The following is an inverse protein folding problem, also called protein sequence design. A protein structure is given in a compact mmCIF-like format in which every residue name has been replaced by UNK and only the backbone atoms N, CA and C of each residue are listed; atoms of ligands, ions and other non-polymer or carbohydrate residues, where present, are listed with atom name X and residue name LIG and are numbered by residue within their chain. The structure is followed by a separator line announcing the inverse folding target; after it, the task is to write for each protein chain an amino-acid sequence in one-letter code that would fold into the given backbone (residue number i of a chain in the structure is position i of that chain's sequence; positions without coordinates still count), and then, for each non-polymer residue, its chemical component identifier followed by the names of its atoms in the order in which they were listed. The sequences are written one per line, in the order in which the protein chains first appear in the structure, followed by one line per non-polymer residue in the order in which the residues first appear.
data_IF_506511146992
#
_entry.id   IF_506511146992
#
_cell.length_a   1.000
_cell.length_b   1.000
_cell.length_c   1.000
_cell.angle_alpha   90.00
_cell.angle_beta   90.00
_cell.angle_gamma   90.00
#
_symmetry.space_group_name_H-M   'P 1'
#
loop_
_entity.id
_entity.type
_entity.pdbx_description
1 polymer ?
#
# COMPACT_ATOMS: atom_id res chain seq x y z
N UNK A 1 -12.01 16.99 14.38
CA UNK A 1 -12.24 16.11 14.93
C UNK A 1 -11.30 14.99 14.55
N UNK A 2 -11.06 14.33 15.21
CA UNK A 2 -10.20 13.14 15.71
C UNK A 2 -9.81 12.34 14.35
N UNK A 3 -8.69 12.22 13.29
CA UNK A 3 -8.84 11.88 12.20
C UNK A 3 -8.23 10.16 12.63
N UNK A 4 -9.42 9.16 11.66
CA UNK A 4 -9.37 7.86 11.80
C UNK A 4 -8.70 7.04 11.06
N UNK A 5 -7.70 6.66 10.42
CA UNK A 5 -6.48 6.11 9.80
C UNK A 5 -6.18 4.95 10.24
N UNK A 6 -6.87 3.86 9.02
CA UNK A 6 -6.35 2.47 9.78
C UNK A 6 -5.50 1.59 8.63
N UNK A 7 -4.87 1.50 9.03
CA UNK A 7 -3.87 0.33 7.99
C UNK A 7 -4.34 -1.34 8.02
N UNK A 8 -4.14 -1.55 6.60
CA UNK A 8 -4.67 -3.12 6.57
C UNK A 8 -3.64 -4.20 7.21
N UNK A 9 -3.80 -5.24 8.10
CA UNK A 9 -2.56 -5.95 8.42
C UNK A 9 -3.57 -7.16 8.03
N UNK A 10 -2.63 -8.20 7.61
CA UNK A 10 -2.87 -9.28 7.35
C UNK A 10 -1.44 -10.35 7.24
N UNK A 11 -1.59 -11.36 6.89
CA UNK A 11 -0.54 -12.81 6.90
C UNK A 11 0.16 -12.42 5.58
N UNK A 12 1.49 -12.32 6.09
CA UNK A 12 2.53 -12.22 5.17
C UNK A 12 2.61 -10.66 4.78
N UNK A 13 1.53 -9.21 5.84
CA UNK A 13 2.45 -8.31 5.33
C UNK A 13 3.90 -7.90 4.52
N UNK A 14 4.07 -7.01 4.06
CA UNK A 14 5.44 -6.25 4.29
C UNK A 14 5.13 -5.52 5.52
N UNK A 15 6.20 -5.39 6.28
CA UNK A 15 6.06 -5.08 7.61
C UNK A 15 6.65 -3.31 7.94
N UNK A 16 7.40 -2.84 6.71
CA UNK A 16 7.99 -2.14 6.56
C UNK A 16 6.95 -1.03 5.49
N UNK A 17 6.22 -1.68 4.54
CA UNK A 17 5.15 -1.08 3.72
C UNK A 17 3.85 -0.84 5.07
N UNK A 18 3.59 -1.50 6.16
CA UNK A 18 2.77 -0.55 7.25
C UNK A 18 3.89 0.39 8.50
N UNK A 19 4.59 -0.18 8.66
CA UNK A 19 5.50 0.51 9.87
C UNK A 19 5.52 1.69 9.38
N UNK A 20 6.39 2.29 8.32
CA UNK A 20 6.83 3.20 7.66
C UNK A 20 5.56 4.21 7.44
N UNK A 21 4.56 3.77 7.09
CA UNK A 21 3.77 4.86 6.97
C UNK A 21 2.91 4.87 8.76
N UNK A 22 2.90 4.25 9.29
CA UNK A 22 2.27 4.00 10.55
C UNK A 22 2.71 4.94 11.69
N UNK A 23 4.60 5.03 11.62
CA UNK A 23 4.98 6.24 11.86
C UNK A 23 4.78 7.67 11.47
N UNK A 24 4.84 7.76 10.52
CA UNK A 24 4.17 9.06 10.14
C UNK A 24 3.31 9.65 10.41
N UNK A 25 2.14 8.51 10.67
CA UNK A 25 0.55 9.03 10.77
C UNK A 25 0.41 9.09 12.32
N UNK A 26 0.99 8.15 12.99
CA UNK A 26 1.08 8.17 14.53
C UNK A 26 1.68 9.33 15.14
N UNK A 27 2.60 10.31 14.00
CA UNK A 27 3.29 11.64 15.30
C UNK A 27 1.91 12.87 14.92
N UNK A 28 0.93 12.44 13.76
CA UNK A 28 -0.14 13.57 13.98
C UNK A 28 -0.82 13.99 15.23
N UNK A 29 -1.35 15.31 15.20
CA UNK A 29 -1.52 15.58 16.67
C UNK A 29 -2.78 15.16 16.72
N UNK A 30 -4.04 15.64 15.98
CA UNK A 30 -5.05 14.67 15.81
C UNK A 30 -5.62 13.70 14.82
N UNK A 31 -4.51 12.91 14.94
CA UNK A 31 -5.78 11.23 14.28
C UNK A 31 -4.81 10.41 15.35
N UNK A 32 -5.92 8.98 15.26
CA UNK A 32 -5.79 7.67 16.13
C UNK A 32 -5.29 6.74 14.68
N UNK A 33 -4.49 5.81 14.50
CA UNK A 33 -4.22 5.17 13.92
C UNK A 33 -4.51 3.66 14.34
N UNK A 34 -5.07 2.86 13.52
CA UNK A 34 -5.48 1.55 13.69
C UNK A 34 -5.16 0.54 12.72
N UNK A 35 -4.29 -0.51 13.52
CA UNK A 35 -3.96 -2.04 12.82
C UNK A 35 -4.87 -2.54 12.46
N UNK A 36 -5.56 -2.45 11.18
CA UNK A 36 -6.84 -3.28 11.21
C UNK A 36 -6.56 -4.59 10.71
N UNK A 37 -7.55 -5.70 11.24
CA UNK A 37 -7.27 -7.07 10.41
C UNK A 37 -8.67 -7.98 10.72
N UNK A 38 -8.59 -8.73 9.69
CA UNK A 38 -10.17 -9.62 10.29
C UNK A 38 -10.37 -10.24 12.17
N UNK A 39 -9.26 -10.27 12.30
CA UNK A 39 -9.60 -11.11 13.70
C UNK A 39 -8.11 -10.26 14.65
N UNK A 40 -7.87 -10.28 16.06
CA UNK A 40 -6.85 -9.75 16.82
C UNK A 40 -6.00 -10.70 17.05
N UNK A 41 -6.25 -11.43 16.49
CA UNK A 41 -4.87 -12.38 16.47
C UNK A 41 -3.53 -12.04 15.90
N UNK A 42 -2.49 -12.27 16.60
CA UNK A 42 -0.81 -11.67 16.12
C UNK A 42 -1.16 -12.28 14.61
N UNK A 43 -0.14 -11.97 13.90
CA UNK A 43 0.02 -12.18 12.40
C UNK A 43 1.36 -12.05 11.69
N UNK A 44 2.03 -12.87 11.46
CA UNK A 44 3.30 -13.09 10.97
C UNK A 44 3.48 -12.14 9.97
N UNK A 45 4.68 -11.10 9.42
CA UNK A 45 5.04 -10.67 8.01
C UNK A 45 5.46 -11.50 7.19
N UNK A 46 6.02 -10.87 5.93
CA UNK A 46 6.82 -11.64 5.24
C UNK A 46 8.03 -12.01 5.76
N UNK A 47 8.75 -11.52 6.78
CA UNK A 47 9.94 -11.67 7.11
C UNK A 47 9.75 -12.84 8.65
N UNK A 48 8.63 -13.05 9.20
CA UNK A 48 8.26 -13.65 10.62
C UNK A 48 7.96 -12.82 11.59
N UNK A 49 8.57 -11.44 11.53
CA UNK A 49 7.91 -10.48 12.36
C UNK A 49 6.80 -10.53 12.90
N UNK A 50 6.43 -11.20 14.07
CA UNK A 50 5.05 -11.19 14.39
C UNK A 50 4.16 -9.43 14.99
N UNK A 51 2.79 -8.97 14.28
CA UNK A 51 2.35 -8.31 14.43
C UNK A 51 1.19 -8.22 15.00
N UNK A 52 0.46 -7.48 15.65
CA UNK A 52 -0.71 -7.41 16.67
C UNK A 52 -0.97 -6.50 15.48
N UNK A 53 -2.55 -6.83 15.48
CA UNK A 53 -3.89 -5.95 15.02
C UNK A 53 -3.98 -5.73 16.53
N UNK A 54 -4.87 -3.98 16.22
CA UNK A 54 -5.89 -3.38 17.72
C UNK A 54 -7.38 -3.39 16.85
N UNK A 55 -7.59 -3.60 15.86
CA UNK A 55 -9.23 -3.09 15.42
C UNK A 55 -9.36 -4.92 14.48
N UNK A 56 -10.39 -5.09 14.84
CA UNK A 56 -10.99 -5.91 13.93
C UNK A 56 -12.08 -5.08 13.25
N UNK A 57 -12.29 -5.46 11.58
CA UNK A 57 -13.09 -5.35 10.82
C UNK A 57 -14.37 -4.37 10.87
N UNK A 58 -14.90 -6.01 12.13
CA UNK A 58 -16.52 -5.67 12.53
C UNK A 58 -16.22 -4.45 13.71
N UNK A 59 -15.52 -3.78 14.56
CA UNK A 59 -15.22 -2.89 15.32
C UNK A 59 -14.36 -1.34 14.65
N UNK A 60 -13.99 -1.71 13.78
CA UNK A 60 -13.19 -0.66 12.71
C UNK A 60 -14.36 0.69 12.45
N UNK A 61 -13.50 1.87 12.65
CA UNK A 61 -14.87 2.99 12.53
C UNK A 61 -14.65 3.10 11.23
N UNK A 62 -15.95 3.79 10.54
CA UNK A 62 -15.60 4.82 9.37
C UNK A 62 -14.05 5.15 9.21
N UNK A 63 -13.27 5.04 8.55
CA UNK A 63 -11.75 6.14 8.06
C UNK A 63 -11.90 6.79 7.43
N UNK A 64 -11.02 8.23 7.92
CA UNK A 64 -10.57 9.33 7.17
C UNK A 64 -9.33 8.42 5.97
N UNK A 65 -8.78 7.68 6.32
CA UNK A 65 -7.51 6.97 5.73
C UNK A 65 -7.58 5.70 5.62
N UNK A 66 -7.81 5.11 4.38
CA UNK A 66 -7.55 4.01 3.93
C UNK A 66 -6.27 3.50 3.85
N UNK A 67 -5.53 2.78 4.38
CA UNK A 67 -4.02 2.17 3.68
C UNK A 67 -4.07 0.62 3.46
N UNK A 68 -3.54 0.75 2.45
CA UNK A 68 -3.15 -0.74 2.22
C UNK A 68 -2.12 -1.37 1.38
N UNK A 69 -0.94 -1.63 2.67
CA UNK A 69 0.27 -2.22 2.49
C UNK A 69 0.54 -3.63 1.44
N UNK A 70 1.63 -3.59 0.94
CA UNK A 70 2.02 -4.71 0.08
C UNK A 70 2.79 -5.99 1.01
N UNK A 71 3.19 -6.85 0.45
CA UNK A 71 3.93 -7.83 1.21
C UNK A 71 3.11 -9.14 0.11
N UNK A 72 3.80 -10.63 0.46
CA UNK A 72 3.53 -11.52 -0.10
C UNK A 72 2.03 -12.35 0.09
N UNK A 73 1.26 -11.99 0.65
CA UNK A 73 0.35 -12.09 1.34
C UNK A 73 -0.50 -11.32 0.26
N UNK A 74 -0.76 -10.43 -0.71
CA UNK A 74 -1.37 -9.84 -1.43
C UNK A 74 -2.45 -10.59 -2.28
N UNK A 75 -1.33 -11.38 -2.87
CA UNK A 75 -2.33 -12.62 -3.81
C UNK A 75 -3.43 -13.20 -2.82
N UNK A 76 -3.35 -13.49 -2.07
CA UNK A 76 -4.26 -14.12 -0.91
C UNK A 76 -5.44 -13.19 -0.64
N UNK A 77 -5.20 -11.72 -0.40
CA UNK A 77 -5.89 -10.79 -0.20
C UNK A 77 -6.82 -10.50 -1.04
N UNK A 78 -6.06 -10.39 -2.61
CA UNK A 78 -6.64 -10.32 -3.71
C UNK A 78 -7.93 -11.23 -4.21
N UNK A 79 -8.14 -12.57 -3.36
CA UNK A 79 -9.22 -13.54 -3.76
C UNK A 79 -10.16 -13.24 -2.39
N UNK A 80 -9.69 -13.25 -1.37
CA UNK A 80 -10.84 -12.95 -0.48
C UNK A 80 -11.34 -11.37 -0.35
N UNK A 81 -13.21 -12.29 -0.67
CA UNK A 81 -14.00 -11.03 -0.53
C UNK A 81 -14.41 -10.49 0.40
N UNK A 82 -14.45 -11.37 1.28
CA UNK A 82 -14.62 -10.36 2.96
C UNK A 82 -13.59 -9.17 3.15
N UNK A 83 -12.37 -9.21 2.57
CA UNK A 83 -11.47 -8.18 2.55
C UNK A 83 -11.67 -7.28 1.49
N UNK A 84 -12.16 -7.90 0.70
CA UNK A 84 -12.78 -6.92 -0.66
C UNK A 84 -13.34 -6.24 -0.04
N UNK A 85 -14.80 -6.69 0.40
CA UNK A 85 -15.80 -6.14 0.65
C UNK A 85 -15.62 -4.72 2.03
N UNK A 86 -14.51 -5.14 2.86
CA UNK A 86 -14.13 -4.43 4.13
C UNK A 86 -13.69 -3.09 3.16
N UNK A 87 -12.75 -3.40 2.25
CA UNK A 87 -11.97 -2.32 1.85
C UNK A 87 -13.02 -1.16 0.86
N UNK A 88 -13.91 -1.80 -0.20
CA UNK A 88 -14.89 -0.86 -0.88
C UNK A 88 -16.00 -0.49 0.62
N UNK A 89 -16.71 -1.11 1.54
CA UNK A 89 -17.09 -0.61 2.63
C UNK A 89 -16.46 0.57 3.04
N UNK A 90 -15.43 0.71 3.53
CA UNK A 90 -14.34 1.82 4.15
C UNK A 90 -14.10 2.64 2.57
N UNK A 91 -13.89 2.54 1.86
CA UNK A 91 -13.91 3.29 0.29
C UNK A 91 -15.14 4.57 0.12
N UNK A 92 -16.23 3.97 0.62
CA UNK A 92 -17.38 4.67 0.53
C UNK A 92 -17.43 6.04 1.16
N UNK A 93 -16.67 5.68 2.23
CA UNK A 93 -16.55 7.17 3.16
C UNK A 93 -15.55 7.71 3.49
N UNK A 94 -14.23 7.22 3.43
CA UNK A 94 -13.00 7.38 3.30
C UNK A 94 -12.49 8.75 2.43
N UNK A 95 -11.84 10.03 3.19
CA UNK A 95 -11.74 11.22 2.24
C UNK A 95 -10.64 10.43 1.50
N UNK A 96 -9.12 9.58 1.88
CA UNK A 96 -8.31 9.01 0.85
C UNK A 96 -7.84 7.64 1.18
N UNK A 97 -8.52 6.64 -0.24
CA UNK A 97 -7.55 5.30 -0.27
C UNK A 97 -6.04 5.51 -0.79
N UNK A 98 -5.40 4.71 0.30
CA UNK A 98 -4.30 4.83 -0.18
C UNK A 98 -3.66 2.96 -0.11
N UNK A 99 -2.33 2.96 -0.74
CA UNK A 99 -1.52 1.81 -0.77
C UNK A 99 -0.26 1.70 -1.04
N UNK A 100 0.84 1.17 -0.50
CA UNK A 100 2.15 0.88 -0.50
C UNK A 100 2.38 0.02 -0.74
N UNK A 101 3.57 -0.33 -2.35
CA UNK A 101 4.41 -1.41 -2.69
C UNK A 101 2.95 -2.43 -3.47
N UNK A 102 2.81 -3.77 -3.26
CA UNK A 102 1.95 -4.47 -3.92
C UNK A 102 0.64 -4.01 -3.41
N UNK A 103 -0.09 -3.10 -2.43
CA UNK A 103 -1.32 -2.85 -1.97
C UNK A 103 -1.85 -2.47 -2.90
N UNK A 104 -1.78 -1.83 -3.55
CA UNK A 104 -2.27 -1.22 -5.29
C UNK A 104 -3.17 -2.41 -6.14
N UNK A 105 -2.12 -3.48 -5.42
CA UNK A 105 -2.99 -4.60 -6.79
C UNK A 105 -4.10 -5.01 -6.02
N UNK A 106 -4.51 -5.15 -4.33
CA UNK A 106 -5.28 -5.46 -3.83
C UNK A 106 -7.01 -4.03 -3.65
N UNK A 107 -6.57 -2.84 -4.32
CA UNK A 107 -7.49 -1.95 -4.25
C UNK A 107 -7.86 -2.50 -6.10
N UNK A 108 -6.97 -2.62 -6.65
CA UNK A 108 -7.01 -3.07 -8.31
C UNK A 108 -8.30 -4.21 -8.18
N UNK A 109 -7.94 -5.41 -7.15
CA UNK A 109 -8.89 -6.31 -7.24
C UNK A 109 -10.17 -5.94 -6.03
N UNK A 110 -10.41 -4.96 -5.67
CA UNK A 110 -11.52 -4.44 -5.21
C UNK A 110 -11.79 -3.42 -6.14
N UNK A 111 -12.06 -3.24 -7.50
CA UNK A 111 -12.10 -2.31 -8.54
C UNK A 111 -12.34 -0.80 -8.29
N UNK A 112 -11.29 -0.47 -7.58
CA UNK A 112 -10.92 0.99 -6.89
C UNK A 112 -10.00 1.76 -8.02
N UNK A 113 -9.50 0.98 -9.00
CA UNK A 113 -8.60 1.48 -9.76
C UNK A 113 -8.99 1.46 -11.01
N UNK A 114 -9.65 1.58 -11.54
CA UNK A 114 -10.53 1.51 -12.99
C UNK A 114 -10.80 3.07 -13.10
N UNK A 115 -9.52 3.29 -14.47
CA UNK A 115 -9.68 4.30 -15.04
C UNK A 115 -8.75 5.71 -14.37
N UNK A 116 -7.84 5.31 -13.41
CA UNK A 116 -7.10 5.52 -12.05
C UNK A 116 -5.59 5.63 -12.58
N UNK A 117 -4.91 6.90 -12.63
CA UNK A 117 -2.87 6.55 -12.46
C UNK A 117 -2.93 5.75 -10.96
N UNK A 118 -1.80 5.07 -11.16
CA UNK A 118 -1.02 4.44 -9.94
C UNK A 118 0.34 3.56 -10.17
N UNK A 119 0.81 3.73 -9.02
CA UNK A 119 1.84 3.12 -9.19
C UNK A 119 2.11 1.59 -8.13
N UNK A 120 2.97 1.11 -8.27
CA UNK A 120 3.38 -0.40 -7.51
C UNK A 120 4.56 -0.62 -7.27
N UNK A 121 4.88 -1.76 -6.66
CA UNK A 121 6.43 -2.85 -6.84
C UNK A 121 6.50 -2.70 -8.08
N UNK A 122 7.59 -1.85 -8.45
CA UNK A 122 8.36 -1.66 -9.79
C UNK A 122 8.32 -3.27 -10.78
N UNK A 123 8.69 -4.20 -10.01
CA UNK A 123 8.55 -5.64 -10.19
C UNK A 123 7.14 -5.93 -10.59
N UNK A 124 6.10 -5.53 -10.37
CA UNK A 124 4.64 -6.13 -10.45
C UNK A 124 3.82 -5.31 -11.49
N UNK A 125 4.98 -3.98 -12.47
CA UNK A 125 4.07 -2.16 -12.16
C UNK A 125 3.10 -2.91 -13.67
N UNK A 126 3.39 -3.52 -14.14
CA UNK A 126 2.93 -4.00 -15.78
C UNK A 126 1.36 -4.89 -14.76
N UNK A 127 1.18 -5.48 -14.12
CA UNK A 127 -0.33 -6.16 -13.70
C UNK A 127 -1.08 -4.81 -13.24
N UNK A 128 -0.88 -3.18 -12.83
CA UNK A 128 -1.58 -2.38 -12.92
C UNK A 128 -2.65 -2.13 -13.88
N UNK A 129 -2.11 -2.32 -15.35
CA UNK A 129 -3.01 -1.85 -16.30
C UNK A 129 -4.22 -3.36 -16.98
N UNK A 130 -4.01 -4.62 -16.45
CA UNK A 130 -4.71 -5.38 -16.03
C UNK A 130 -6.21 -4.57 -15.25
N UNK A 131 -6.25 -4.37 -14.53
CA UNK A 131 -6.97 -3.19 -13.72
C UNK A 131 -7.98 -1.69 -14.35
N UNK A 132 -7.39 -1.93 -15.44
CA UNK A 132 -7.75 -0.72 -16.45
C UNK A 132 -7.15 0.90 -15.65
N UNK A 133 -6.11 0.92 -15.00
CA UNK A 133 -5.36 1.60 -14.26
C UNK A 133 -4.53 2.47 -15.05
N UNK A 134 -3.87 3.57 -15.28
CA UNK A 134 -2.63 4.24 -16.15
C UNK A 134 -1.83 4.33 -15.43
N UNK A 135 -0.56 3.19 -15.38
CA UNK A 135 0.67 3.00 -14.77
C UNK A 135 1.53 4.30 -14.67
N UNK A 136 2.49 4.37 -13.77
CA UNK A 136 3.10 5.62 -13.44
C UNK A 136 4.20 5.13 -12.76
N UNK A 137 5.64 5.61 -13.44
CA UNK A 137 6.60 4.97 -12.48
C UNK A 137 6.90 6.39 -11.80
N UNK A 138 6.24 6.09 -10.99
CA UNK A 138 6.72 7.34 -9.41
C UNK A 138 6.65 7.09 -8.23
N UNK A 139 7.31 7.69 -6.74
CA UNK A 139 7.79 7.22 -5.50
C UNK A 139 5.80 7.19 -4.96
N UNK A 140 5.52 7.98 -5.44
CA UNK A 140 4.05 8.45 -4.76
C UNK A 140 3.20 8.92 -5.98
N UNK A 141 2.00 8.33 -6.73
CA UNK A 141 0.89 8.92 -7.93
C UNK A 141 -0.22 9.06 -6.62
N UNK A 142 -0.13 10.56 -7.49
CA UNK A 142 -1.89 10.99 -7.18
C UNK A 142 -3.01 11.26 -8.04
N UNK A 143 -4.17 10.30 -7.61
CA UNK A 143 -5.08 10.82 -8.83
C UNK A 143 -6.55 11.13 -7.52
N UNK A 144 -6.74 12.05 -7.59
CA UNK A 144 -7.23 12.72 -6.85
C UNK A 144 -7.97 12.26 -5.06
N UNK A 145 -8.65 11.54 -4.76
CA UNK A 145 -8.68 10.88 -3.25
C UNK A 145 -7.79 9.54 -3.71
N UNK A 146 -7.18 8.91 -4.64
CA UNK A 146 -6.13 7.63 -4.66
C UNK A 146 -5.07 8.39 -4.40
N UNK A 147 -4.17 7.42 -3.61
CA UNK A 147 -2.42 8.20 -3.05
C UNK A 147 -1.80 6.89 -3.23
N UNK A 148 -0.81 6.51 -4.33
CA UNK A 148 -0.64 5.03 -4.25
C UNK A 148 1.27 5.05 -4.25
N UNK A 149 1.42 4.71 -3.17
CA UNK A 149 3.40 4.31 -3.07
C UNK A 149 4.01 3.42 -4.31
N UNK A 150 4.86 3.60 -4.35
CA UNK A 150 5.77 2.70 -4.54
C UNK A 150 6.29 1.52 -3.97
N UNK A 151 7.67 1.40 -4.26
CA UNK A 151 8.34 -0.46 -3.48
C UNK A 151 8.50 0.56 -2.18
N UNK A 152 8.45 -0.35 -1.19
CA UNK A 152 8.68 -0.39 0.08
C UNK A 152 9.14 0.99 1.19
N UNK A 153 9.85 1.48 0.69
CA UNK A 153 10.49 2.58 1.20
C UNK A 153 9.79 3.88 0.82
N UNK A 154 9.26 3.53 -0.11
CA UNK A 154 7.94 4.52 -0.47
C UNK A 154 6.78 4.81 0.93
N UNK A 155 6.81 4.09 0.91
CA UNK A 155 5.45 4.29 2.01
C UNK A 155 5.65 5.63 3.22
N UNK A 156 7.19 5.84 3.64
CA UNK A 156 7.56 7.33 4.14
C UNK A 156 7.19 8.44 3.19
N UNK A 157 7.84 8.40 2.12
CA UNK A 157 7.05 9.66 1.15
C UNK A 157 5.64 9.99 1.15
N UNK A 158 5.32 8.43 0.65
CA UNK A 158 3.65 8.44 0.83
C UNK A 158 3.03 9.04 1.93
N UNK A 159 3.45 8.67 3.08
CA UNK A 159 2.98 9.32 4.15
C UNK A 159 2.84 10.67 4.83
N UNK A 160 3.99 11.10 4.22
CA UNK A 160 4.90 12.48 4.79
C UNK A 160 3.86 13.50 3.72
N UNK A 161 3.83 12.91 2.23
CA UNK A 161 2.56 13.51 1.49
C UNK A 161 1.54 14.01 1.76
N UNK A 162 0.95 12.84 1.95
CA UNK A 162 -0.58 12.01 2.33
C UNK A 162 -0.63 13.35 3.70
N UNK A 163 0.26 13.42 4.66
CA UNK A 163 0.41 14.15 5.81
C UNK A 163 -0.02 15.55 5.43
N UNK A 164 0.55 16.20 4.43
CA UNK A 164 0.83 17.42 4.40
C UNK A 164 -0.20 17.82 3.73
N UNK A 165 -1.49 16.83 3.23
CA UNK A 165 -2.67 17.31 2.44
C UNK A 165 -3.86 16.64 3.54
N UNK A 166 -3.71 16.03 4.95
CA UNK A 166 -4.23 16.19 6.46
C UNK A 166 -4.56 17.23 6.95
N UNK A 167 -3.23 17.93 7.05
CA UNK A 167 -2.88 18.86 8.11
C UNK A 167 -2.05 20.04 7.90
N UNK A 168 -1.41 20.08 6.71
CA UNK A 168 -0.63 21.01 6.17
C UNK A 168 0.72 20.38 6.06
N UNK A 169 1.46 21.61 5.17
CA UNK A 169 2.79 21.08 5.11
C UNK A 169 3.72 21.54 6.65
N UNK A 170 3.67 22.62 6.90
CA UNK A 170 4.26 22.63 8.28
C UNK A 170 4.64 21.77 9.11
N UNK A 171 3.17 20.59 9.46
CA UNK A 171 3.05 20.05 10.63
C UNK A 171 3.87 18.13 9.89
N UNK A 172 4.21 17.94 8.31
CA UNK A 172 4.37 17.39 7.90
C UNK A 172 5.89 17.44 7.73
N UNK A 173 6.65 18.21 7.63
CA UNK A 173 8.00 19.10 8.11
C UNK A 173 8.31 18.96 9.09
N UNK A 174 7.61 19.35 10.24
CA UNK A 174 7.82 18.90 11.05
C UNK A 174 7.98 17.71 12.01
N UNK A 175 6.99 16.35 11.37
CA UNK A 175 7.25 15.20 11.39
C UNK A 175 8.24 14.93 11.13
N UNK A 176 8.63 14.92 9.65
CA UNK A 176 10.00 14.66 8.70
C UNK A 176 10.95 14.96 9.57
N UNK A 177 11.08 16.29 10.67
CA UNK A 177 12.27 16.71 11.37
C UNK A 177 12.52 15.82 12.16
N UNK A 178 11.53 15.54 13.08
CA UNK A 178 11.31 15.02 14.35
C UNK A 178 11.97 13.09 14.10
N UNK A 179 11.39 13.17 12.68
CA UNK A 179 11.87 11.54 12.56
C UNK A 179 13.38 11.32 11.95
N UNK A 180 13.98 12.56 11.90
CA UNK A 180 15.38 12.57 11.11
C UNK A 180 15.18 11.88 9.72
N UNK A 181 13.68 12.23 8.53
CA UNK A 181 14.07 11.45 7.64
C UNK A 181 14.42 11.89 6.68
N UNK A 182 16.31 11.87 6.41
CA UNK A 182 17.13 12.49 5.48
C UNK A 182 17.76 11.44 4.73
N UNK A 183 17.10 10.38 3.66
CA UNK A 183 18.05 9.39 3.33
C UNK A 183 19.15 9.76 2.57
N UNK A 184 20.31 8.68 2.97
CA UNK A 184 21.49 8.85 2.31
C UNK A 184 21.74 7.35 2.47
N UNK A 185 21.38 6.56 0.74
CA UNK A 185 21.94 4.92 0.75
C UNK A 185 23.16 5.21 0.02
N UNK A 186 23.83 3.72 0.98
CA UNK A 186 25.44 3.88 0.01
C UNK A 186 25.55 3.99 -1.56
N UNK A 187 24.49 3.26 -2.09
CA UNK A 187 24.46 2.61 -3.74
C UNK A 187 23.36 3.47 -3.99
N UNK A 188 23.27 4.02 -5.34
CA UNK A 188 22.34 4.55 -6.05
C UNK A 188 21.79 3.31 -7.39
N UNK A 189 21.38 2.17 -6.52
CA UNK A 189 20.57 0.79 -7.00
C UNK A 189 18.78 1.09 -6.14
N UNK A 190 18.39 1.94 -6.15
CA UNK A 190 17.10 1.60 -5.35
C UNK A 190 15.68 2.10 -6.66
N UNK A 191 16.46 2.53 -7.72
CA UNK A 191 15.41 2.43 -8.74
C UNK A 191 15.92 1.94 -10.20
N UNK A 192 15.08 0.67 -10.24
CA UNK A 192 15.76 0.23 -11.81
C UNK A 192 16.23 0.48 -12.88
N UNK A 193 15.84 2.20 -13.39
CA UNK A 193 16.79 2.84 -14.31
C UNK A 193 18.19 3.43 -14.04
N UNK A 194 18.59 3.46 -12.33
CA UNK A 194 20.03 3.49 -12.01
C UNK A 194 20.40 2.34 -11.52
N UNK A 195 20.06 1.61 -11.19
CA UNK A 195 20.51 0.15 -10.86
C UNK A 195 21.95 -0.45 -11.58
N UNK A 196 22.83 -0.83 -11.34
CA UNK A 196 23.38 -1.74 -12.65
C UNK A 196 22.56 -2.79 -12.79
N UNK A 197 22.59 -3.13 -14.86
CA UNK A 197 21.82 -3.94 -15.35
C UNK A 197 22.31 -5.70 -14.76
N UNK A 198 23.53 -5.96 -14.37
CA UNK A 198 23.17 -7.04 -13.94
C UNK A 198 22.26 -7.77 -12.04
N UNK A 199 22.19 -6.39 -11.67
CA UNK A 199 21.78 -6.35 -10.36
C UNK A 199 20.36 -6.34 -10.66
N UNK A 200 19.64 -5.50 -11.61
CA UNK A 200 18.44 -5.57 -12.15
C UNK A 200 17.14 -6.94 -12.76
N UNK A 201 18.48 -7.18 -13.39
CA UNK A 201 17.88 -9.24 -13.68
C UNK A 201 18.05 -9.76 -12.90
N UNK A 202 19.13 -9.89 -11.73
CA UNK A 202 19.17 -11.01 -10.75
C UNK A 202 17.85 -10.44 -10.21
N UNK A 203 17.28 -9.58 -9.94
CA UNK A 203 16.13 -9.02 -8.73
C UNK A 203 14.99 -9.31 -9.38
N UNK A 204 14.97 -9.49 -10.94
CA UNK A 204 14.04 -10.20 -11.49
C UNK A 204 14.00 -11.41 -11.92
N UNK A 205 14.65 -12.00 -11.62
CA UNK A 205 14.81 -13.34 -11.69
C UNK A 205 14.54 -14.23 -10.78
N UNK A 206 14.58 -13.53 -9.45
CA UNK A 206 14.10 -13.65 -7.67
C UNK A 206 12.68 -13.49 -8.21
N UNK A 207 12.17 -12.55 -8.71
CA UNK A 207 10.81 -12.09 -8.56
C UNK A 207 10.01 -12.84 -9.82
N UNK A 208 10.55 -13.61 -10.31
CA UNK A 208 9.80 -14.67 -11.57
C UNK A 208 8.29 -14.89 -11.44
N UNK A 209 8.73 -15.72 -10.40
CA UNK A 209 7.91 -17.08 -9.76
C UNK A 209 6.69 -16.72 -8.76
N UNK A 210 6.71 -14.77 -8.13
CA UNK A 210 5.78 -14.44 -7.69
C UNK A 210 5.45 -13.65 -8.50
N UNK A 211 5.73 -12.75 -9.70
CA UNK A 211 5.27 -12.18 -10.67
C UNK A 211 4.31 -12.90 -11.26
N UNK A 212 4.50 -14.06 -12.16
CA UNK A 212 3.57 -15.23 -12.41
C UNK A 212 2.49 -16.04 -12.44
N UNK A 213 2.56 -16.06 -10.53
CA UNK A 213 1.31 -16.35 -9.54
C UNK A 213 0.82 -15.03 -9.71
N UNK A 214 1.37 -13.82 -9.22
CA UNK A 214 0.12 -12.86 -9.17
C UNK A 214 -0.46 -12.68 -10.81
N UNK A 215 -0.07 -12.59 -11.53
CA UNK A 215 -0.79 -12.72 -13.06
C UNK A 215 -1.93 -13.25 -13.03
N UNK A 216 -1.56 -14.68 -12.78
CA UNK A 216 -2.75 -15.45 -12.50
C UNK A 216 -3.80 -15.23 -11.76
N UNK A 217 -3.65 -14.84 -10.22
CA UNK A 217 -4.44 -14.25 -9.93
C UNK A 217 -5.30 -12.92 -10.33
N UNK A 218 -4.25 -11.93 -10.76
CA UNK A 218 -4.30 -10.49 -11.28
C UNK A 218 -5.99 -11.19 -12.66
N UNK A 219 -5.85 -11.94 -13.34
CA UNK A 219 -6.54 -12.08 -14.34
C UNK A 219 -7.82 -12.93 -13.70
N UNK A 220 -8.06 -13.81 -12.59
CA UNK A 220 -9.27 -14.09 -12.33
C UNK A 220 -9.74 -12.76 -11.31
N UNK A 221 -9.24 -11.81 -10.94
CA UNK A 221 -10.03 -10.85 -10.18
C UNK A 221 -10.32 -9.79 -11.23
N UNK A 222 -10.37 -9.65 -12.02
CA UNK A 222 -10.41 -8.84 -13.50
C UNK A 222 -11.46 -9.53 -14.25
N UNK A 223 -11.42 -10.69 -14.18
CA UNK A 223 -12.65 -11.43 -14.68
C UNK A 223 -13.60 -11.73 -13.71
N UNK A 224 -13.72 -11.55 -12.26
CA UNK A 224 -14.32 -11.58 -11.52
C UNK A 224 -15.30 -9.79 -11.12
N UNK A 225 -14.25 -8.69 -11.81
CA UNK A 225 -14.74 -7.32 -12.08
C UNK A 225 -15.24 -7.03 -13.54
N UNK A 226 -15.41 -8.08 -14.37
CA UNK A 226 -15.98 -7.97 -15.69
C UNK A 226 -15.17 -6.87 -16.38
N UNK A 227 -13.93 -6.58 -16.36
CA UNK A 227 -13.13 -6.05 -17.02
C UNK A 227 -12.10 -6.70 -17.97
N UNK A 228 -12.36 -7.69 -18.07
CA UNK A 228 -12.18 -8.21 -20.21
C UNK A 228 -13.38 -8.39 -20.63
N UNK A 229 -13.69 -7.51 -21.09
CA UNK A 229 -15.11 -7.44 -22.27
C UNK A 229 -14.41 -6.52 -23.38
#
# INVERSE_FOLDING_TARGET
MTLQIGLLLFPRVQQLDLTGPYEVFAHLSDAKVHLVCKTLAPVPSSTGMQLAPDTSFAECPTLDVLCVPGGEGVGALMEDEETLAFIRQQAKGARFITSVCTGSLVLGAAGLLRGKRATTHWAFHELLGEFDATPVHARVVRDGALFTGGGITAGIDFALTLAAELVGEHEAQAIQLQMEYAPAPPFDAGDPNHAPAAVVADVRERSAASLAKRREITKRAVHRLGLNA
#
